data_IF_786819020280
#
_entry.id   IF_786819020280
#
_cell.length_a   1.000
_cell.length_b   1.000
_cell.length_c   1.000
_cell.angle_alpha   90.00
_cell.angle_beta   90.00
_cell.angle_gamma   90.00
#
_symmetry.space_group_name_H-M   'P 1'
#
loop_
_entity.id
_entity.type
_entity.pdbx_description
1 polymer ?
#
# COMPACT_ATOMS: atom_id res chain seq x y z
N UNK A 1 -29.44 61.30 -18.54
CA UNK A 1 -29.65 60.98 -16.79
C UNK A 1 -27.87 60.01 -16.96
N UNK A 2 -27.56 60.72 -15.86
CA UNK A 2 -25.98 59.96 -15.60
C UNK A 2 -25.94 58.25 -14.04
N UNK A 3 -25.17 57.91 -15.03
CA UNK A 3 -25.16 56.53 -13.68
C UNK A 3 -24.20 55.70 -14.92
N UNK A 4 -23.03 55.40 -14.49
CA UNK A 4 -21.92 54.83 -13.76
C UNK A 4 -22.26 53.44 -13.43
N UNK A 5 -21.82 52.16 -13.64
CA UNK A 5 -20.33 52.17 -13.46
C UNK A 5 -19.94 50.91 -13.82
N UNK A 6 -18.20 50.70 -14.85
CA UNK A 6 -18.08 49.84 -15.03
C UNK A 6 -17.03 49.13 -13.60
N UNK A 7 -17.43 47.66 -13.35
CA UNK A 7 -15.85 46.55 -13.60
C UNK A 7 -16.04 45.42 -13.34
N UNK A 8 -15.43 44.83 -14.30
CA UNK A 8 -15.60 43.05 -14.36
C UNK A 8 -15.13 42.45 -12.74
N UNK A 9 -15.27 41.26 -12.36
CA UNK A 9 -14.64 40.84 -11.60
C UNK A 9 -15.26 39.58 -11.37
N UNK A 10 -14.78 38.53 -12.19
CA UNK A 10 -15.18 37.64 -11.98
C UNK A 10 -13.78 36.07 -12.71
N UNK A 11 -12.07 36.82 -11.68
CA UNK A 11 -11.01 36.22 -11.30
C UNK A 11 -11.77 34.42 -10.79
N UNK A 12 -12.10 34.04 -11.69
CA UNK A 12 -12.55 32.20 -12.09
C UNK A 12 -11.24 31.91 -11.11
N UNK A 13 -10.86 31.82 -10.27
CA UNK A 13 -9.81 31.09 -9.00
C UNK A 13 -10.06 29.68 -9.86
N UNK A 14 -8.84 29.23 -10.83
CA UNK A 14 -8.42 28.07 -10.88
C UNK A 14 -8.40 27.40 -9.52
N UNK A 15 -9.30 26.61 -9.33
CA UNK A 15 -9.18 25.57 -8.11
C UNK A 15 -8.60 24.91 -9.10
N UNK A 16 -7.10 25.04 -8.93
CA UNK A 16 -6.09 23.44 -9.29
C UNK A 16 -5.93 22.74 -8.15
N UNK A 17 -7.37 21.90 -8.47
CA UNK A 17 -7.44 20.62 -7.46
C UNK A 17 -5.80 19.89 -7.57
N UNK A 18 -4.95 20.63 -7.12
CA UNK A 18 -4.04 19.38 -6.14
C UNK A 18 -4.55 17.89 -6.29
N UNK A 19 -4.81 17.30 -7.47
CA UNK A 19 -4.58 15.60 -7.58
C UNK A 19 -2.95 15.54 -6.09
N UNK A 20 -3.34 15.59 -5.05
CA UNK A 20 -2.36 14.94 -4.40
C UNK A 20 -1.85 13.44 -5.25
N UNK A 21 -1.17 13.41 -5.91
CA UNK A 21 -0.69 12.32 -6.52
C UNK A 21 -0.35 11.29 -5.18
N UNK A 22 -1.30 10.33 -4.59
CA UNK A 22 -0.48 9.94 -3.36
C UNK A 22 0.91 9.53 -3.78
N UNK A 23 1.42 10.14 -2.84
CA UNK A 23 3.39 9.46 -2.93
C UNK A 23 3.39 8.37 -3.34
N UNK A 24 4.37 7.95 -4.31
CA UNK A 24 5.03 6.32 -4.78
C UNK A 24 5.70 6.41 -3.29
N UNK A 25 5.63 5.59 -2.70
CA UNK A 25 6.18 4.98 -1.75
C UNK A 25 7.81 5.50 -1.60
N UNK A 26 8.75 6.56 -1.08
CA UNK A 26 10.01 6.85 -2.02
C UNK A 26 10.85 5.62 -1.74
N UNK A 27 11.44 5.38 -2.49
CA UNK A 27 12.58 3.80 -2.33
C UNK A 27 13.09 4.08 -1.43
N UNK A 28 13.61 5.75 -0.80
CA UNK A 28 14.50 6.25 0.27
C UNK A 28 14.29 5.27 1.51
N UNK A 29 12.95 4.57 1.85
CA UNK A 29 12.59 4.70 2.86
C UNK A 29 12.59 2.83 3.03
N UNK A 30 12.11 2.12 1.96
CA UNK A 30 11.98 1.05 2.00
C UNK A 30 12.25 -0.52 2.42
N UNK A 31 13.82 0.06 2.59
CA UNK A 31 14.54 -0.67 3.09
C UNK A 31 14.81 -1.22 4.12
N UNK A 32 14.80 0.03 4.99
CA UNK A 32 14.45 0.25 6.52
C UNK A 32 13.34 0.12 7.18
N UNK A 33 12.23 0.05 6.26
CA UNK A 33 10.37 -0.10 6.62
C UNK A 33 10.87 -1.59 6.99
N UNK A 34 11.39 -2.45 5.75
CA UNK A 34 11.14 -3.77 5.36
C UNK A 34 12.61 -4.88 6.60
N UNK A 35 13.30 -3.93 6.89
CA UNK A 35 14.38 -4.46 7.86
C UNK A 35 13.68 -4.45 9.77
N UNK A 36 13.02 -3.49 9.82
CA UNK A 36 12.08 -2.93 11.00
C UNK A 36 11.27 -3.76 11.00
N UNK A 37 10.53 -4.75 10.39
CA UNK A 37 9.59 -5.60 9.80
C UNK A 37 9.57 -6.56 10.07
N UNK A 38 11.04 -6.78 9.57
CA UNK A 38 11.39 -8.24 9.67
C UNK A 38 11.85 -8.68 11.04
N UNK A 39 12.57 -7.74 11.50
CA UNK A 39 13.14 -7.54 12.97
C UNK A 39 11.86 -7.84 14.27
N UNK A 40 10.45 -7.09 14.72
CA UNK A 40 9.45 -7.09 14.64
C UNK A 40 8.62 -8.62 14.36
N UNK A 41 9.18 -9.32 13.61
CA UNK A 41 7.91 -10.85 12.75
C UNK A 41 8.88 -11.62 13.27
N UNK A 42 10.55 -11.60 13.81
CA UNK A 42 11.38 -12.66 14.19
C UNK A 42 11.32 -13.36 12.93
N UNK A 43 11.63 -12.88 11.18
CA UNK A 43 11.97 -13.12 9.80
C UNK A 43 13.44 -12.83 10.11
N UNK A 44 13.83 -13.23 8.95
CA UNK A 44 15.43 -12.60 8.33
C UNK A 44 15.48 -13.18 6.56
N UNK A 45 16.65 -12.62 6.22
CA UNK A 45 16.15 -11.97 4.65
C UNK A 45 16.22 -13.38 3.68
N UNK A 46 16.44 -14.63 4.58
CA UNK A 46 16.53 -15.95 3.89
C UNK A 46 14.96 -16.00 3.38
N UNK A 47 13.99 -15.81 3.89
CA UNK A 47 12.68 -15.99 3.44
C UNK A 47 12.31 -15.22 2.08
N UNK A 48 13.95 -14.31 1.71
CA UNK A 48 13.52 -13.45 0.53
C UNK A 48 14.81 -14.41 -0.30
N UNK A 49 15.60 -15.66 0.49
CA UNK A 49 16.76 -16.21 -0.11
C UNK A 49 17.57 -15.08 -0.91
N UNK A 50 18.24 -14.02 -0.14
CA UNK A 50 18.99 -12.89 -0.32
C UNK A 50 19.98 -13.11 1.06
N UNK A 51 21.01 -12.24 0.27
CA UNK A 51 21.81 -11.82 1.61
C UNK A 51 21.79 -10.85 2.73
N UNK A 52 21.61 -9.83 1.73
CA UNK A 52 20.98 -8.58 1.81
C UNK A 52 19.93 -7.69 1.85
N UNK A 53 19.62 -6.89 2.22
CA UNK A 53 18.24 -5.96 2.74
C UNK A 53 17.88 -5.16 1.00
N UNK A 54 19.49 -4.55 -0.06
CA UNK A 54 18.97 -3.84 -0.98
C UNK A 54 19.01 -5.02 -2.30
N UNK A 55 19.32 -5.85 -1.89
CA UNK A 55 18.78 -7.36 -3.32
C UNK A 55 17.15 -7.70 -2.77
N UNK A 56 16.95 -7.62 -2.01
CA UNK A 56 15.03 -7.60 -2.34
C UNK A 56 14.36 -6.93 -2.90
N UNK A 57 14.41 -7.61 -3.69
CA UNK A 57 13.45 -6.84 -5.26
C UNK A 57 12.13 -7.60 -5.21
N UNK A 58 10.94 -6.86 -5.64
CA UNK A 58 9.49 -7.28 -6.09
C UNK A 58 9.49 -9.14 -6.51
N UNK A 59 10.37 -9.40 -6.98
CA UNK A 59 10.64 -10.80 -7.28
C UNK A 59 11.08 -11.63 -6.16
N UNK A 60 11.48 -11.70 -5.31
CA UNK A 60 11.95 -11.66 -4.26
C UNK A 60 10.42 -12.35 -3.08
N UNK A 61 9.68 -10.98 -2.95
CA UNK A 61 8.38 -10.88 -2.13
C UNK A 61 7.77 -11.87 -2.67
N UNK A 62 7.41 -12.62 -3.87
CA UNK A 62 6.34 -13.52 -3.89
C UNK A 62 7.30 -15.00 -3.50
N UNK A 63 7.97 -15.28 -3.22
CA UNK A 63 8.80 -16.35 -1.77
C UNK A 63 7.99 -16.21 -0.41
N UNK A 64 7.20 -15.12 0.02
CA UNK A 64 6.58 -14.92 1.14
C UNK A 64 5.07 -15.98 1.14
N UNK A 65 5.18 -16.67 0.16
CA UNK A 65 4.18 -17.64 -0.43
C UNK A 65 4.32 -19.11 0.21
N UNK A 66 5.73 -19.24 0.60
CA UNK A 66 6.45 -19.88 1.66
C UNK A 66 6.61 -19.54 3.04
N UNK A 67 5.98 -18.80 3.53
CA UNK A 67 5.97 -18.46 4.88
C UNK A 67 4.84 -18.76 5.43
N UNK A 68 4.73 -19.01 6.95
CA UNK A 68 3.47 -19.63 7.35
C UNK A 68 2.77 -18.16 7.68
N UNK A 69 1.60 -18.56 7.19
CA UNK A 69 0.21 -17.16 6.94
C UNK A 69 0.47 -16.32 8.17
N UNK A 70 0.78 -16.71 9.38
CA UNK A 70 0.79 -15.53 10.41
C UNK A 70 1.93 -14.75 9.98
N UNK A 71 3.26 -15.26 10.19
CA UNK A 71 4.40 -14.82 9.81
C UNK A 71 4.32 -13.59 8.55
N UNK A 72 3.99 -14.25 7.79
CA UNK A 72 3.63 -13.86 6.37
C UNK A 72 2.71 -12.15 6.31
N UNK A 73 1.53 -12.79 6.94
CA UNK A 73 0.53 -11.60 6.99
C UNK A 73 0.96 -10.31 8.01
N UNK A 74 1.67 -10.70 9.31
CA UNK A 74 2.49 -9.72 10.23
C UNK A 74 3.46 -8.67 9.70
N UNK A 75 4.25 -9.41 8.67
CA UNK A 75 5.19 -8.90 7.86
C UNK A 75 4.64 -7.81 6.77
N UNK A 76 3.56 -8.40 5.88
CA UNK A 76 2.91 -7.81 4.79
C UNK A 76 2.28 -6.76 5.72
N UNK A 77 1.56 -7.40 6.53
CA UNK A 77 0.41 -5.50 7.55
C UNK A 77 1.58 -4.62 8.10
N UNK A 78 2.87 -4.86 8.85
CA UNK A 78 4.11 -3.90 9.57
C UNK A 78 4.33 -3.22 7.95
N UNK A 79 4.74 -3.51 7.12
CA UNK A 79 5.49 -2.89 6.30
C UNK A 79 4.24 -1.83 5.01
N UNK A 80 2.85 -2.52 5.22
CA UNK A 80 1.76 -1.74 4.41
C UNK A 80 1.24 -0.59 5.75
N UNK A 81 1.28 -0.57 6.67
CA UNK A 81 1.36 0.42 8.22
C UNK A 81 2.89 1.40 7.71
N UNK A 82 4.13 0.92 7.88
CA UNK A 82 4.71 2.22 7.83
C UNK A 82 4.74 2.55 6.39
N UNK A 83 4.23 2.34 5.06
CA UNK A 83 3.89 2.86 4.05
C UNK A 83 2.73 3.55 3.93
N UNK A 84 1.56 3.72 5.09
CA UNK A 84 0.58 4.61 4.88
C UNK A 84 -0.50 3.66 4.91
N UNK A 85 -0.33 2.80 4.09
CA UNK A 85 -1.42 2.20 3.87
C UNK A 85 -2.57 1.39 4.74
N UNK A 86 -2.34 1.31 6.11
CA UNK A 86 -2.55 0.84 7.10
C UNK A 86 -2.22 1.73 7.68
N UNK A 87 -3.38 2.20 9.08
CA UNK A 87 -3.21 3.22 9.97
C UNK A 87 -2.20 2.65 11.36
N UNK A 88 -2.83 3.39 11.96
CA UNK A 88 -1.46 2.78 13.51
C UNK A 88 -2.33 2.13 14.01
N UNK A 89 -3.52 2.18 14.17
CA UNK A 89 -4.88 1.28 14.78
C UNK A 89 -5.24 0.05 14.07
N UNK A 90 -4.18 -0.30 12.85
CA UNK A 90 -4.59 -1.56 12.18
C UNK A 90 -5.56 -1.30 11.10
N UNK A 91 -6.02 -0.32 10.43
CA UNK A 91 -7.20 0.20 9.85
C UNK A 91 -7.03 0.05 8.22
N UNK A 92 -7.26 -0.15 7.26
CA UNK A 92 -6.81 -0.18 6.09
C UNK A 92 -7.72 1.38 5.41
N UNK A 93 -6.79 1.99 4.73
CA UNK A 93 -6.87 3.60 4.59
C UNK A 93 -8.55 2.96 3.11
N UNK A 94 -8.80 4.43 3.10
CA UNK A 94 -10.17 4.19 1.85
C UNK A 94 -9.75 3.79 0.94
N UNK A 95 -8.56 4.54 0.25
CA UNK A 95 -8.02 4.43 -1.05
C UNK A 95 -6.62 3.97 -1.50
N UNK A 96 -6.57 2.53 -1.05
CA UNK A 96 -5.26 2.36 -1.84
C UNK A 96 -4.76 1.89 -2.81
N UNK A 97 -3.73 2.29 -2.77
CA UNK A 97 -3.34 2.04 -4.28
C UNK A 97 -3.77 0.66 -4.99
N UNK A 98 -3.70 1.25 -6.43
CA UNK A 98 -3.68 -0.35 -7.35
C UNK A 98 -2.36 -0.93 -7.63
N UNK A 99 -2.64 -2.34 -7.27
CA UNK A 99 -1.39 -3.04 -7.65
C UNK A 99 -1.51 -3.15 -9.15
N UNK A 100 0.10 -3.78 -9.74
CA UNK A 100 0.29 -4.56 -11.01
C UNK A 100 -0.81 -4.28 -11.72
N UNK A 101 -1.10 -3.45 -13.19
CA UNK A 101 -2.57 -4.16 -14.03
C UNK A 101 -2.56 -4.98 -14.42
N UNK A 102 -1.49 -5.94 -14.27
CA UNK A 102 -1.09 -7.64 -14.62
C UNK A 102 -1.56 -8.28 -13.75
N UNK A 103 -1.99 -7.89 -12.76
CA UNK A 103 -2.84 -8.37 -11.43
C UNK A 103 -3.90 -9.16 -11.59
N UNK A 104 -4.35 -10.02 -12.25
CA UNK A 104 -5.74 -10.78 -12.32
C UNK A 104 -6.64 -10.84 -11.22
N UNK A 105 -7.81 -10.70 -10.86
CA UNK A 105 -8.93 -10.79 -9.66
C UNK A 105 -10.01 -11.26 -10.53
N UNK A 106 -10.57 -12.83 -9.26
CA UNK A 106 -11.74 -12.98 -9.30
C UNK A 106 -12.69 -12.24 -9.49
N UNK A 107 -12.86 -10.99 -8.46
CA UNK A 107 -13.87 -10.01 -8.56
C UNK A 107 -13.17 -8.78 -9.10
N UNK A 108 -14.14 -7.44 -8.70
CA UNK A 108 -13.33 -5.94 -8.78
C UNK A 108 -12.38 -6.10 -7.70
N UNK A 109 -11.29 -5.40 -8.12
CA UNK A 109 -10.17 -4.65 -6.84
C UNK A 109 -11.36 -3.87 -5.44
N UNK A 110 -11.88 -3.40 -5.62
CA UNK A 110 -12.88 -2.43 -4.60
C UNK A 110 -13.73 -3.57 -3.88
N UNK A 111 -14.05 -4.87 -4.61
CA UNK A 111 -14.55 -5.85 -4.03
C UNK A 111 -13.52 -6.47 -2.77
N UNK A 112 -12.45 -7.13 -3.71
CA UNK A 112 -11.14 -7.48 -2.76
C UNK A 112 -10.71 -6.98 -1.71
N UNK A 113 -11.09 -5.46 -2.13
CA UNK A 113 -10.35 -4.65 -0.53
C UNK A 113 -11.52 -4.74 0.68
N UNK A 114 -12.51 -4.27 0.17
CA UNK A 114 -13.53 -3.91 0.94
C UNK A 114 -13.72 -5.52 1.39
N UNK A 115 -13.28 -6.66 1.30
CA UNK A 115 -13.41 -8.40 1.68
C UNK A 115 -12.06 -7.72 2.67
N UNK A 116 -10.69 -7.41 2.82
CA UNK A 116 -9.55 -6.87 3.25
C UNK A 116 -10.25 -5.94 4.32
N UNK A 117 -10.50 -4.87 4.35
CA UNK A 117 -11.00 -3.86 5.18
C UNK A 117 -11.89 -4.48 6.19
N UNK A 118 -13.15 -5.41 6.12
CA UNK A 118 -13.23 -6.16 7.31
C UNK A 118 -12.97 -6.97 8.16
N UNK A 119 -11.54 -7.44 7.93
CA UNK A 119 -9.88 -7.83 9.10
C UNK A 119 -10.29 -6.94 9.93
N UNK A 120 -10.42 -7.92 11.19
CA UNK A 120 -9.80 -7.08 12.41
C UNK A 120 -8.57 -7.61 12.87
N UNK A 121 -7.97 -8.50 12.50
CA UNK A 121 -7.26 -9.15 12.87
C UNK A 121 -5.67 -8.42 12.04
N UNK A 122 -4.92 -7.71 12.59
CA UNK A 122 -3.72 -7.05 11.39
C UNK A 122 -3.19 -7.88 10.86
N UNK A 123 -2.46 -9.01 11.70
CA UNK A 123 -1.99 -10.09 10.82
C UNK A 123 -3.03 -10.90 9.82
N UNK A 124 -3.85 -10.88 9.84
CA UNK A 124 -5.13 -11.49 8.74
C UNK A 124 -5.15 -10.34 7.99
N UNK A 125 -5.51 -9.54 8.37
CA UNK A 125 -5.45 -8.18 6.96
C UNK A 125 -4.48 -8.10 6.11
N UNK A 126 -3.52 -8.47 6.51
CA UNK A 126 -2.01 -8.26 5.87
C UNK A 126 -1.83 -9.73 4.87
N UNK A 127 -2.35 -10.79 5.40
CA UNK A 127 -2.56 -11.75 4.62
C UNK A 127 -3.67 -11.62 3.21
N UNK A 128 -4.68 -11.32 4.02
CA UNK A 128 -5.57 -10.59 2.85
C UNK A 128 -4.95 -9.57 1.83
N UNK A 129 -4.29 -8.31 1.86
CA UNK A 129 -3.36 -7.72 0.86
C UNK A 129 -2.56 -8.07 0.36
N UNK A 130 -1.33 -9.62 1.06
CA UNK A 130 -0.80 -10.68 0.41
C UNK A 130 -1.34 -10.96 -0.78
N UNK A 131 -2.77 -11.41 -0.76
CA UNK A 131 -3.67 -12.58 -1.97
C UNK A 131 -3.84 -11.50 -2.86
N UNK A 132 -3.75 -9.88 -3.11
CA UNK A 132 -4.28 -8.63 -3.99
C UNK A 132 -2.61 -8.04 -4.49
N UNK A 133 -1.60 -8.07 -3.65
CA UNK A 133 -0.27 -7.26 -3.85
C UNK A 133 0.73 -8.16 -4.60
N UNK A 134 0.92 -9.39 -4.25
CA UNK A 134 1.97 -10.36 -4.47
C UNK A 134 1.79 -11.69 -5.06
N UNK A 135 0.10 -12.32 -4.77
CA UNK A 135 0.00 -12.95 -5.30
C UNK A 135 -0.88 -13.70 -6.82
N UNK A 136 0.02 -13.13 -7.82
CA UNK A 136 0.39 -13.26 -9.27
C UNK A 136 -0.06 -14.67 -9.28
N UNK A 137 -1.15 -15.29 -10.33
CA UNK A 137 -1.27 -16.78 -10.39
C UNK A 137 0.90 -17.13 -10.94
N UNK A 138 0.89 -18.17 -10.16
CA UNK A 138 1.91 -18.65 -10.33
C UNK A 138 1.70 -19.76 -11.74
#
# INVERSE_FOLDING_TARGET
>A
MMRILLLGFFCSVFALSHQKENPEPSDAHWQEDLQSCLDQTGLDLSIFGVSRIDEVTGQNLKKLTKVPANKRGCLVACVFQKQGMISKEGVLQNNPPHPDPATKFETTFEDAIAVCRAEENFCKLGNCLFGIYFKHEL
#
